data_IF_351614278954
#
_entry.id   IF_351614278954
#
_cell.length_a   1.000
_cell.length_b   1.000
_cell.length_c   1.000
_cell.angle_alpha   90.00
_cell.angle_beta   90.00
_cell.angle_gamma   90.00
#
_symmetry.space_group_name_H-M   'P 1'
#
loop_
_entity.id
_entity.type
_entity.pdbx_description
1 polymer ?
#
# COMPACT_ATOMS: atom_id res chain seq x y z
N UNK A 1 -10.77 -4.17 36.15
CA UNK A 1 -10.36 -4.27 34.49
C UNK A 1 -11.52 -3.82 33.31
N UNK A 2 -11.12 -2.77 32.92
CA UNK A 2 -11.93 -1.86 31.67
C UNK A 2 -11.69 -3.05 30.86
N UNK A 3 -12.60 -3.41 30.10
CA UNK A 3 -12.72 -4.38 28.87
C UNK A 3 -12.65 -3.14 28.06
N UNK A 4 -11.62 -3.35 26.75
CA UNK A 4 -11.19 -2.31 26.10
C UNK A 4 -12.08 -3.30 24.45
N UNK A 5 -12.86 -2.23 24.56
CA UNK A 5 -13.66 -2.57 23.22
C UNK A 5 -13.00 -2.04 21.95
N UNK A 6 -12.19 -2.97 21.58
CA UNK A 6 -11.45 -3.03 20.42
C UNK A 6 -12.18 -3.65 19.27
N UNK A 7 -12.57 -2.70 18.94
CA UNK A 7 -13.68 -3.11 17.60
C UNK A 7 -13.20 -3.73 16.83
N UNK A 8 -13.59 -5.17 16.87
CA UNK A 8 -12.71 -6.23 15.70
C UNK A 8 -13.74 -5.84 14.48
N UNK A 9 -13.00 -5.27 13.49
CA UNK A 9 -13.27 -5.45 11.89
C UNK A 9 -13.94 -6.58 11.88
N UNK A 10 -15.03 -6.69 11.22
CA UNK A 10 -15.84 -8.18 10.94
C UNK A 10 -14.76 -8.72 10.01
N UNK A 11 -15.05 -9.96 9.01
CA UNK A 11 -13.99 -10.91 8.42
C UNK A 11 -14.92 -9.84 6.84
N UNK A 12 -15.93 -9.91 7.19
CA UNK A 12 -16.58 -9.55 5.81
C UNK A 12 -15.61 -7.60 5.42
N UNK A 13 -15.94 -7.11 6.69
CA UNK A 13 -15.02 -6.06 6.27
C UNK A 13 -13.77 -5.70 6.03
N UNK A 14 -12.94 -7.10 6.14
CA UNK A 14 -11.57 -6.68 5.95
C UNK A 14 -11.53 -7.57 4.53
N UNK A 15 -12.12 -8.74 4.09
CA UNK A 15 -12.27 -9.16 2.85
C UNK A 15 -12.48 -8.59 1.94
N UNK A 16 -13.12 -7.31 1.34
CA UNK A 16 -13.51 -6.68 0.87
C UNK A 16 -13.19 -5.35 0.75
N UNK A 17 -12.39 -5.28 1.44
CA UNK A 17 -11.27 -3.77 1.37
C UNK A 17 -10.12 -3.69 0.46
N UNK A 18 -10.51 -2.77 -0.06
CA UNK A 18 -9.33 -2.37 -1.34
C UNK A 18 -8.63 -0.84 -1.16
N UNK A 19 -7.75 -1.06 -1.31
CA UNK A 19 -6.76 0.50 -0.72
C UNK A 19 -7.67 1.56 -1.72
N UNK A 20 -7.66 2.72 -0.82
CA UNK A 20 -7.84 4.16 -0.47
C UNK A 20 -6.88 4.58 -0.23
N UNK A 21 -6.93 5.99 -1.15
CA UNK A 21 -5.72 7.05 -0.91
C UNK A 21 -5.80 7.01 0.44
N UNK A 22 -6.76 7.29 0.96
CA UNK A 22 -6.62 8.05 2.67
C UNK A 22 -6.37 7.18 3.15
N UNK A 23 -5.97 5.47 3.32
CA UNK A 23 -5.08 4.39 4.28
C UNK A 23 -3.30 5.50 4.08
N UNK A 24 -3.23 5.81 3.15
CA UNK A 24 -1.70 6.76 3.76
C UNK A 24 -1.71 6.92 5.47
N UNK A 25 -2.98 7.88 5.56
CA UNK A 25 -2.92 8.62 6.36
C UNK A 25 -3.57 7.99 8.09
N UNK A 26 -3.64 6.65 7.70
CA UNK A 26 -4.40 5.98 8.81
C UNK A 26 -3.29 5.15 9.59
N UNK A 27 -3.64 4.80 10.54
CA UNK A 27 -2.87 4.23 11.71
C UNK A 27 -3.06 2.47 12.09
N UNK A 28 -3.92 2.02 11.36
CA UNK A 28 -4.50 0.70 11.75
C UNK A 28 -3.45 -0.10 10.61
N UNK A 29 -3.50 -1.16 11.05
CA UNK A 29 -1.90 -2.44 10.63
C UNK A 29 -2.93 -2.48 9.17
N UNK A 30 -3.97 -3.03 8.66
CA UNK A 30 -5.09 -3.35 7.43
C UNK A 30 -4.59 -1.81 6.26
N UNK A 31 -4.64 -0.90 6.83
CA UNK A 31 -4.87 0.57 6.04
C UNK A 31 -3.03 0.58 5.64
N UNK A 32 -2.13 0.14 6.74
CA UNK A 32 -0.50 0.94 6.38
C UNK A 32 -0.15 -0.42 5.53
N UNK A 33 -0.76 -1.77 5.51
CA UNK A 33 0.29 -2.71 4.71
C UNK A 33 -1.05 -2.35 3.30
N UNK A 34 -1.64 -2.18 3.52
CA UNK A 34 -2.89 -1.57 1.75
C UNK A 34 -1.58 -0.61 0.97
N UNK A 35 -1.35 0.60 2.11
CA UNK A 35 -0.51 1.59 1.41
C UNK A 35 0.38 1.23 0.79
N UNK A 36 1.43 0.59 2.00
CA UNK A 36 2.79 -0.14 1.76
C UNK A 36 2.76 -0.90 0.32
N UNK A 37 1.72 -1.72 0.08
CA UNK A 37 1.87 -2.34 -0.84
C UNK A 37 1.45 -1.56 -2.72
N UNK A 38 0.58 -0.62 -2.54
CA UNK A 38 0.47 0.54 -3.10
C UNK A 38 1.61 1.09 -3.65
N UNK A 39 2.63 1.60 -2.81
CA UNK A 39 3.62 2.47 -2.50
C UNK A 39 4.60 1.80 -3.05
N UNK A 40 4.80 0.31 -3.00
CA UNK A 40 5.68 -0.89 -3.61
C UNK A 40 5.56 -1.03 -5.22
N UNK A 41 4.40 -1.10 -5.06
CA UNK A 41 3.93 -1.05 -7.00
C UNK A 41 4.12 0.14 -7.45
N UNK A 42 4.31 1.13 -7.31
CA UNK A 42 3.79 2.24 -7.51
C UNK A 42 5.52 2.67 -8.12
N UNK A 43 6.29 2.38 -7.13
CA UNK A 43 7.79 2.54 -7.17
C UNK A 43 8.41 1.72 -8.36
N UNK A 44 7.81 0.29 -8.38
CA UNK A 44 8.61 -0.31 -9.38
C UNK A 44 8.00 -0.24 -10.95
N UNK A 45 6.25 0.48 -10.93
CA UNK A 45 6.01 0.87 -12.40
C UNK A 45 7.05 2.00 -12.93
N UNK A 46 7.27 2.93 -12.08
CA UNK A 46 8.21 4.49 -12.10
C UNK A 46 8.94 4.07 -12.07
N UNK A 47 10.04 3.27 -11.62
CA UNK A 47 11.83 2.93 -11.81
C UNK A 47 11.48 2.14 -13.26
N UNK A 48 10.93 1.52 -13.98
CA UNK A 48 10.67 0.92 -14.84
C UNK A 48 11.45 0.09 -14.96
N UNK A 49 11.55 -1.16 -16.08
CA UNK A 49 12.24 -1.99 -16.42
C UNK A 49 13.96 -1.90 -16.78
N UNK A 50 15.08 -2.44 -16.38
CA UNK A 50 16.52 -2.56 -16.55
C UNK A 50 16.84 -2.00 -18.00
N UNK A 51 15.77 -2.45 -19.09
CA UNK A 51 15.94 -2.36 -20.12
C UNK A 51 16.04 -0.64 -20.62
N UNK A 52 14.93 -0.16 -20.16
CA UNK A 52 14.31 0.88 -19.99
C UNK A 52 15.37 2.20 -19.55
N UNK A 53 15.94 2.11 -18.24
CA UNK A 53 17.28 2.80 -17.56
C UNK A 53 18.22 2.54 -18.95
N UNK A 54 18.81 1.34 -19.35
CA UNK A 54 19.88 1.13 -19.74
C UNK A 54 19.75 2.30 -21.25
N UNK A 55 18.63 2.04 -21.59
CA UNK A 55 18.30 3.16 -22.33
C UNK A 55 18.55 4.66 -22.17
N UNK A 56 17.90 5.08 -21.49
CA UNK A 56 17.67 6.07 -20.74
C UNK A 56 18.99 6.99 -20.20
N UNK A 57 20.18 5.68 -19.95
CA UNK A 57 21.43 6.05 -19.66
C UNK A 57 22.28 6.33 -20.99
N UNK A 58 22.08 5.71 -22.17
CA UNK A 58 22.66 5.95 -23.09
C UNK A 58 22.25 7.21 -23.90
N UNK A 59 21.10 8.14 -23.39
CA UNK A 59 20.44 9.13 -24.27
C UNK A 59 21.28 10.44 -23.63
N UNK A 60 21.90 10.34 -22.37
CA UNK A 60 22.61 11.25 -21.90
C UNK A 60 24.09 11.61 -22.67
#
# INVERSE_FOLDING_TARGET
MEKDNKKQNSTSEIAGKHFKVEDYKKDDQLSSGLAETHEQVSDDYMAGTIDQEAKRGKEQ
#
